data_IF_722005899430
#
_entry.id   IF_722005899430
#
_cell.length_a   1.000
_cell.length_b   1.000
_cell.length_c   1.000
_cell.angle_alpha   90.00
_cell.angle_beta   90.00
_cell.angle_gamma   90.00
#
_symmetry.space_group_name_H-M   'P 1'
#
loop_
_entity.id
_entity.type
_entity.pdbx_description
1 polymer ?
#
# COMPACT_ATOMS: atom_id res chain seq x y z
N UNK A 1 69.87 1.51 -32.75
CA UNK A 1 70.51 0.69 -32.20
C UNK A 1 69.25 -0.55 -31.86
N UNK A 2 68.55 -1.32 -33.22
CA UNK A 2 69.41 -2.14 -33.83
C UNK A 2 69.57 -3.51 -32.43
N UNK A 3 68.96 -4.72 -32.72
CA UNK A 3 68.96 -6.03 -31.88
C UNK A 3 67.91 -6.54 -31.58
N UNK A 4 67.27 -7.18 -33.21
CA UNK A 4 67.61 -8.38 -34.07
C UNK A 4 67.23 -9.77 -32.89
N UNK A 5 66.17 -10.50 -33.57
CA UNK A 5 65.65 -11.35 -33.66
C UNK A 5 66.77 -12.20 -32.94
N UNK A 6 65.89 -13.47 -32.35
CA UNK A 6 66.21 -14.78 -32.05
C UNK A 6 65.92 -15.61 -33.07
N UNK A 7 66.37 -16.07 -34.18
CA UNK A 7 66.75 -17.28 -34.02
C UNK A 7 65.82 -18.76 -33.85
N UNK A 8 64.71 -19.10 -33.81
CA UNK A 8 65.21 -20.85 -33.72
C UNK A 8 65.19 -22.03 -34.77
N UNK A 9 66.08 -22.13 -35.10
CA UNK A 9 65.96 -23.45 -35.73
C UNK A 9 65.15 -24.54 -36.01
N UNK A 10 63.99 -24.85 -36.79
CA UNK A 10 64.19 -26.13 -37.08
C UNK A 10 64.77 -27.34 -36.51
N UNK A 11 63.77 -28.19 -35.64
CA UNK A 11 63.69 -29.79 -35.39
C UNK A 11 62.53 -30.08 -35.91
N UNK A 12 62.88 -31.57 -36.71
CA UNK A 12 61.97 -32.10 -37.20
C UNK A 12 61.30 -33.24 -35.73
N UNK A 13 59.77 -34.00 -35.84
CA UNK A 13 58.91 -34.46 -35.23
C UNK A 13 58.42 -35.07 -36.02
N UNK A 14 59.00 -36.52 -35.99
CA UNK A 14 58.52 -37.57 -37.19
C UNK A 14 57.04 -37.58 -36.71
N UNK A 15 56.45 -38.44 -38.39
CA UNK A 15 55.02 -38.88 -37.79
C UNK A 15 54.58 -39.74 -36.96
N UNK A 16 53.22 -39.39 -36.50
CA UNK A 16 51.75 -39.89 -36.19
C UNK A 16 52.11 -41.23 -36.22
N UNK A 17 51.17 -42.32 -35.39
CA UNK A 17 49.46 -42.26 -36.21
C UNK A 17 48.39 -41.96 -34.80
N UNK A 18 48.15 -41.25 -34.79
CA UNK A 18 46.61 -40.80 -34.27
C UNK A 18 45.51 -40.10 -35.05
N UNK A 19 44.96 -40.72 -35.71
CA UNK A 19 43.77 -40.08 -37.12
C UNK A 19 43.38 -39.17 -36.31
N UNK A 20 43.74 -37.98 -36.42
CA UNK A 20 42.42 -36.99 -35.67
C UNK A 20 41.98 -36.24 -37.27
N UNK A 21 41.25 -36.76 -37.73
CA UNK A 21 40.44 -35.68 -39.28
C UNK A 21 40.30 -34.73 -38.99
N UNK A 22 40.76 -34.36 -39.97
CA UNK A 22 41.17 -32.46 -40.34
C UNK A 22 39.85 -32.07 -40.92
N UNK A 23 38.94 -31.75 -39.84
CA UNK A 23 38.30 -30.61 -40.30
C UNK A 23 38.89 -29.54 -40.68
N UNK A 24 38.55 -29.76 -41.79
CA UNK A 24 39.33 -28.27 -42.56
C UNK A 24 37.75 -27.38 -42.21
N UNK A 25 37.71 -26.28 -41.63
CA UNK A 25 37.01 -25.15 -40.87
C UNK A 25 37.89 -24.07 -41.46
N UNK A 26 37.79 -23.76 -42.78
CA UNK A 26 38.50 -22.50 -43.70
C UNK A 26 37.27 -21.28 -43.31
N UNK A 27 37.68 -20.43 -42.38
CA UNK A 27 37.01 -19.55 -42.25
C UNK A 27 37.62 -18.56 -42.95
N UNK A 28 36.70 -17.51 -43.66
CA UNK A 28 37.50 -16.35 -44.35
C UNK A 28 37.14 -15.26 -43.96
N UNK A 29 37.23 -14.66 -42.50
CA UNK A 29 36.69 -13.88 -41.95
C UNK A 29 37.99 -13.17 -41.57
N UNK A 30 38.49 -11.59 -41.74
CA UNK A 30 39.32 -10.96 -41.68
C UNK A 30 39.48 -10.32 -40.65
N UNK A 31 38.80 -10.76 -39.11
CA UNK A 31 38.83 -10.35 -37.91
C UNK A 31 39.42 -11.51 -37.08
N UNK A 32 40.45 -11.77 -36.24
CA UNK A 32 40.41 -12.54 -35.47
C UNK A 32 39.62 -13.18 -34.53
N UNK A 33 39.31 -14.16 -34.03
CA UNK A 33 38.15 -14.15 -33.18
C UNK A 33 39.13 -14.26 -32.07
N UNK A 34 39.12 -13.30 -31.21
CA UNK A 34 39.82 -13.13 -29.71
C UNK A 34 39.11 -14.48 -28.74
N UNK A 35 39.62 -16.11 -29.35
CA UNK A 35 39.58 -16.95 -28.35
C UNK A 35 40.53 -16.58 -27.01
N UNK A 36 39.90 -16.15 -25.99
CA UNK A 36 40.20 -16.79 -24.99
C UNK A 36 40.68 -17.91 -24.38
N UNK A 37 41.55 -18.70 -24.45
CA UNK A 37 41.99 -20.43 -24.13
C UNK A 37 41.90 -19.73 -22.56
N UNK A 38 41.20 -20.27 -21.64
CA UNK A 38 41.16 -20.30 -20.24
C UNK A 38 42.36 -21.50 -19.65
N UNK A 39 43.30 -21.21 -18.89
CA UNK A 39 44.29 -22.07 -18.78
C UNK A 39 43.67 -23.25 -18.85
N UNK A 40 44.35 -24.38 -19.12
CA UNK A 40 43.98 -25.90 -19.05
C UNK A 40 44.67 -26.18 -17.53
N UNK A 41 43.31 -26.33 -16.15
CA UNK A 41 43.72 -26.58 -15.00
C UNK A 41 43.57 -28.46 -15.11
N UNK A 42 44.40 -28.78 -15.25
CA UNK A 42 44.75 -30.57 -15.43
C UNK A 42 44.06 -31.18 -14.02
N UNK A 43 43.02 -30.35 -13.42
CA UNK A 43 42.07 -31.11 -12.28
C UNK A 43 41.47 -32.15 -12.65
N UNK A 44 41.81 -33.04 -11.42
CA UNK A 44 40.40 -34.20 -11.83
C UNK A 44 39.23 -34.41 -11.76
N UNK A 45 38.29 -35.02 -12.60
CA UNK A 45 36.96 -34.86 -13.18
C UNK A 45 36.70 -34.37 -12.06
N UNK A 46 35.46 -33.53 -12.01
CA UNK A 46 34.73 -33.25 -10.51
C UNK A 46 33.78 -34.52 -10.43
N UNK A 47 34.30 -34.54 -8.90
CA UNK A 47 33.27 -35.97 -8.51
C UNK A 47 32.24 -35.55 -8.30
N UNK A 48 31.31 -36.85 -9.02
CA UNK A 48 29.47 -36.73 -8.99
C UNK A 48 28.89 -35.91 -7.71
N UNK A 49 28.41 -35.17 -7.29
CA UNK A 49 27.84 -34.96 -6.29
C UNK A 49 27.06 -36.06 -6.02
N UNK A 50 26.95 -36.46 -4.74
CA UNK A 50 26.04 -36.70 -3.94
C UNK A 50 24.81 -36.99 -3.96
N UNK A 51 23.74 -37.52 -3.93
CA UNK A 51 22.64 -37.60 -3.91
C UNK A 51 22.04 -37.40 -2.13
N UNK A 52 21.25 -36.20 -1.84
CA UNK A 52 21.38 -36.42 -0.11
C UNK A 52 20.26 -37.28 -0.18
N UNK A 53 20.20 -37.02 1.21
CA UNK A 53 19.01 -38.60 1.79
C UNK A 53 17.85 -37.97 1.88
N UNK A 54 16.79 -38.85 1.68
CA UNK A 54 15.47 -37.71 2.07
C UNK A 54 15.40 -37.03 3.58
N UNK A 55 15.65 -38.19 4.36
CA UNK A 55 15.54 -37.10 6.03
C UNK A 55 16.19 -36.46 6.29
N UNK A 56 17.65 -36.20 5.80
CA UNK A 56 18.41 -34.74 5.50
C UNK A 56 17.31 -33.64 5.00
N UNK A 57 16.60 -33.67 4.14
CA UNK A 57 16.16 -33.00 3.14
C UNK A 57 14.65 -32.68 4.08
N UNK A 58 14.03 -33.65 4.27
CA UNK A 58 13.38 -33.26 5.29
C UNK A 58 13.22 -32.39 6.27
N UNK A 59 14.27 -32.83 7.74
CA UNK A 59 14.71 -31.59 8.47
C UNK A 59 15.73 -30.31 7.87
N UNK A 60 15.32 -30.26 6.42
CA UNK A 60 16.29 -28.91 5.94
C UNK A 60 14.60 -28.32 5.60
N UNK A 61 13.80 -28.77 5.66
CA UNK A 61 12.51 -28.25 5.19
C UNK A 61 11.98 -27.73 6.11
N UNK A 62 11.73 -28.10 7.34
CA UNK A 62 11.43 -28.73 8.49
C UNK A 62 11.99 -27.33 9.49
N UNK A 63 13.26 -26.96 9.21
CA UNK A 63 14.06 -26.30 10.05
C UNK A 63 13.96 -24.82 9.16
N UNK A 64 12.98 -24.72 7.71
CA UNK A 64 12.98 -23.56 6.95
C UNK A 64 11.60 -23.24 7.19
N UNK A 65 10.71 -23.82 7.77
CA UNK A 65 9.00 -23.87 8.40
C UNK A 65 9.22 -23.19 9.41
N UNK A 66 9.91 -23.89 10.73
CA UNK A 66 10.08 -23.35 11.70
C UNK A 66 10.56 -22.01 12.20
N UNK A 67 11.64 -21.63 10.70
CA UNK A 67 11.93 -19.90 10.64
C UNK A 67 11.12 -19.40 10.47
N UNK A 68 10.00 -19.28 8.95
CA UNK A 68 9.13 -18.68 9.09
C UNK A 68 8.43 -18.52 9.79
N UNK A 69 7.68 -19.48 10.26
CA UNK A 69 6.95 -19.66 11.53
C UNK A 69 7.22 -18.19 12.61
N UNK A 70 8.35 -18.39 13.11
CA UNK A 70 8.96 -17.60 14.35
C UNK A 70 9.11 -16.15 13.13
N UNK A 71 9.26 -16.14 11.98
CA UNK A 71 9.21 -15.02 11.41
C UNK A 71 7.83 -14.31 11.32
N UNK A 72 6.98 -15.04 11.53
CA UNK A 72 5.48 -14.38 11.29
C UNK A 72 4.79 -13.97 12.69
N UNK A 73 5.62 -15.31 13.65
CA UNK A 73 4.72 -15.14 15.23
C UNK A 73 5.62 -13.22 15.64
N UNK A 74 6.66 -13.21 15.36
CA UNK A 74 7.71 -11.84 15.13
C UNK A 74 6.35 -10.62 14.82
N UNK A 75 5.92 -10.99 13.49
CA UNK A 75 5.31 -9.70 12.41
C UNK A 75 3.89 -10.00 13.04
N UNK A 76 3.35 -10.66 13.97
CA UNK A 76 2.02 -10.83 13.82
C UNK A 76 2.06 -10.26 15.26
N UNK A 77 3.22 -10.28 16.42
CA UNK A 77 3.47 -9.98 17.54
C UNK A 77 3.13 -8.23 17.54
N UNK A 78 3.46 -7.29 16.39
CA UNK A 78 3.66 -6.17 16.50
C UNK A 78 2.68 -5.54 16.30
N UNK A 79 1.18 -6.05 15.28
CA UNK A 79 0.21 -5.73 14.83
C UNK A 79 0.54 -4.67 13.47
N UNK A 80 -0.36 -4.34 12.87
CA UNK A 80 -0.48 -3.11 11.95
C UNK A 80 -0.11 -1.50 12.48
N UNK A 81 1.11 -1.03 11.87
CA UNK A 81 1.52 0.39 12.34
C UNK A 81 0.05 0.62 11.79
N UNK A 82 -0.98 1.82 12.17
CA UNK A 82 -1.47 2.62 11.89
C UNK A 82 -0.73 3.61 11.13
N UNK A 83 -1.35 4.06 9.96
CA UNK A 83 -1.06 5.08 8.84
C UNK A 83 -1.14 6.49 9.89
N UNK A 84 -0.46 7.19 10.06
CA UNK A 84 -0.39 8.46 10.19
C UNK A 84 -2.38 9.33 9.58
N UNK A 85 -2.22 10.16 10.43
CA UNK A 85 -3.39 10.72 9.93
C UNK A 85 -3.08 12.55 9.97
N UNK A 86 -2.76 12.84 8.63
CA UNK A 86 -2.25 13.95 8.95
C UNK A 86 -2.79 14.82 8.80
N UNK A 87 -4.32 15.09 8.95
CA UNK A 87 -4.95 16.32 9.74
C UNK A 87 -4.06 16.43 11.18
N UNK A 88 -4.88 15.39 11.36
CA UNK A 88 -4.49 15.52 12.98
C UNK A 88 -3.24 15.69 13.23
N UNK A 89 -1.96 15.12 12.77
CA UNK A 89 -0.78 15.56 12.72
C UNK A 89 -0.38 16.83 12.15
N UNK A 90 0.75 17.59 13.01
CA UNK A 90 0.69 19.49 12.87
C UNK A 90 1.72 18.98 12.21
N UNK A 91 2.39 19.42 10.55
CA UNK A 91 3.56 19.60 10.43
C UNK A 91 4.51 20.18 10.96
N UNK A 92 6.00 19.64 11.01
CA UNK A 92 6.80 20.08 11.88
C UNK A 92 7.16 21.60 11.53
N UNK A 93 7.14 21.99 10.43
CA UNK A 93 7.38 23.12 9.47
C UNK A 93 6.48 24.74 10.11
N UNK A 94 5.33 23.74 10.64
CA UNK A 94 4.86 25.04 11.10
C UNK A 94 5.14 25.53 12.94
N UNK A 95 5.81 24.19 13.33
CA UNK A 95 6.64 24.92 14.77
C UNK A 95 7.48 25.99 14.61
N UNK A 96 8.36 25.41 13.10
CA UNK A 96 9.88 26.42 13.23
C UNK A 96 9.14 27.79 12.24
N UNK A 97 8.04 27.50 11.87
CA UNK A 97 7.62 29.13 11.12
C UNK A 97 6.92 29.95 12.23
N UNK A 98 6.67 29.45 12.88
CA UNK A 98 5.54 30.19 13.85
C UNK A 98 6.07 31.49 13.92
N UNK A 99 7.11 31.47 14.53
CA UNK A 99 7.25 32.70 14.85
C UNK A 99 7.35 34.04 14.00
N UNK A 100 7.73 33.69 12.64
CA UNK A 100 7.33 34.55 11.39
C UNK A 100 6.16 34.27 10.97
N UNK A 101 5.00 33.67 11.01
CA UNK A 101 3.95 33.71 10.32
C UNK A 101 2.58 34.13 11.80
N UNK A 102 3.09 33.92 12.85
CA UNK A 102 2.32 34.66 13.95
C UNK A 102 2.00 36.13 13.60
N UNK A 103 0.23 36.34 13.79
CA UNK A 103 -0.25 37.49 13.69
C UNK A 103 -0.16 37.96 14.97
N UNK A 104 -0.55 39.07 15.30
CA UNK A 104 -0.38 39.63 16.25
C UNK A 104 -2.20 39.60 16.27
N UNK A 105 -2.83 38.89 17.35
CA UNK A 105 -4.04 39.21 17.92
C UNK A 105 -4.39 40.87 18.39
N UNK A 106 -5.57 41.34 17.58
CA UNK A 106 -6.29 42.52 18.17
C UNK A 106 -6.28 42.39 19.80
N UNK A 107 -6.50 43.45 20.93
CA UNK A 107 -7.06 43.55 21.15
C UNK A 107 -8.74 43.91 21.28
N UNK A 108 -9.32 43.28 22.17
CA UNK A 108 -10.79 43.61 21.86
C UNK A 108 -11.46 44.43 22.56
N UNK A 109 -12.49 45.67 22.21
CA UNK A 109 -13.26 46.44 23.10
C UNK A 109 -14.15 45.60 24.02
N UNK A 110 -14.24 45.93 25.20
CA UNK A 110 -15.62 45.50 26.18
C UNK A 110 -16.66 45.49 25.94
N UNK A 111 -17.07 46.34 25.13
CA UNK A 111 -18.37 46.45 23.91
C UNK A 111 -18.09 45.19 23.63
N UNK A 112 -16.85 44.59 22.27
CA UNK A 112 -17.22 43.56 21.31
C UNK A 112 -17.40 42.23 22.32
N UNK A 113 -16.76 42.01 23.34
CA UNK A 113 -16.91 40.96 24.18
C UNK A 113 -18.22 40.69 24.86
N UNK A 114 -18.45 41.58 25.45
CA UNK A 114 -19.38 41.38 25.88
C UNK A 114 -20.97 40.84 24.65
N UNK A 115 -20.63 41.20 23.56
CA UNK A 115 -21.69 41.30 22.25
C UNK A 115 -21.33 40.16 21.91
N UNK A 116 -20.01 39.24 22.41
CA UNK A 116 -19.69 37.91 21.80
C UNK A 116 -20.28 37.03 22.43
N UNK A 117 -20.07 37.23 24.16
CA UNK A 117 -20.68 36.73 25.16
C UNK A 117 -22.36 36.14 25.04
N UNK A 118 -22.75 37.48 24.68
CA UNK A 118 -24.71 37.48 24.68
C UNK A 118 -24.61 36.63 23.21
N UNK A 119 -24.08 36.58 22.51
CA UNK A 119 -24.07 36.14 20.94
C UNK A 119 -23.65 34.62 21.49
N UNK A 120 -23.08 34.05 22.13
CA UNK A 120 -22.59 32.57 22.43
C UNK A 120 -23.84 32.02 23.61
N UNK A 121 -24.52 33.06 24.50
CA UNK A 121 -25.42 32.64 25.10
C UNK A 121 -26.72 32.61 24.39
N UNK A 122 -26.89 33.00 23.32
CA UNK A 122 -28.29 33.46 22.26
C UNK A 122 -28.38 31.88 21.67
N UNK A 123 -26.81 31.84 21.28
CA UNK A 123 -26.62 30.54 20.16
C UNK A 123 -26.69 29.20 21.00
N UNK A 124 -26.45 28.76 22.21
CA UNK A 124 -26.06 28.09 23.59
C UNK A 124 -27.95 27.51 23.66
N UNK A 125 -28.76 28.82 23.84
CA UNK A 125 -30.28 29.05 23.70
C UNK A 125 -30.68 27.84 22.49
N UNK A 126 -30.40 28.70 21.56
CA UNK A 126 -30.85 28.08 20.04
C UNK A 126 -30.75 26.81 20.24
N UNK A 127 -29.14 26.24 20.47
CA UNK A 127 -29.19 24.96 20.09
C UNK A 127 -29.81 24.16 21.33
N UNK A 128 -29.61 24.58 22.25
CA UNK A 128 -30.46 24.10 23.04
C UNK A 128 -32.34 23.43 22.73
N UNK A 129 -32.98 24.34 21.82
CA UNK A 129 -34.16 24.46 21.60
C UNK A 129 -34.10 23.51 20.44
N UNK A 130 -33.44 23.34 19.48
CA UNK A 130 -33.34 22.53 18.32
C UNK A 130 -32.87 21.10 18.69
N UNK A 131 -32.48 20.82 19.76
CA UNK A 131 -32.14 19.60 20.19
C UNK A 131 -33.52 19.16 20.87
N UNK A 132 -33.84 19.51 21.96
CA UNK A 132 -35.43 19.40 22.51
C UNK A 132 -36.29 18.88 21.25
N UNK A 133 -36.67 19.88 20.42
CA UNK A 133 -37.52 19.57 18.97
C UNK A 133 -36.89 18.32 18.21
N UNK A 134 -35.74 18.18 17.96
CA UNK A 134 -35.26 16.84 17.70
C UNK A 134 -35.67 15.87 18.14
N UNK A 135 -35.31 15.69 19.12
CA UNK A 135 -35.74 14.30 20.26
C UNK A 135 -37.62 14.63 20.23
N UNK A 136 -37.91 15.27 20.54
CA UNK A 136 -39.30 15.07 20.37
C UNK A 136 -39.86 14.62 19.21
N UNK A 137 -39.34 14.93 17.70
CA UNK A 137 -39.79 13.97 16.97
C UNK A 137 -39.05 12.76 16.88
N UNK A 138 -38.36 12.18 17.68
CA UNK A 138 -37.36 11.01 17.61
C UNK A 138 -38.19 9.96 18.09
N UNK A 139 -38.98 10.55 19.68
CA UNK A 139 -39.75 10.29 20.51
C UNK A 139 -41.02 9.64 19.61
N UNK A 140 -41.41 10.83 19.12
CA UNK A 140 -43.13 10.46 18.50
C UNK A 140 -42.54 9.43 17.32
N UNK A 141 -41.29 9.73 16.45
CA UNK A 141 -41.66 8.15 15.33
C UNK A 141 -41.02 7.08 16.34
N UNK A 142 -40.08 7.08 17.26
CA UNK A 142 -40.53 5.57 17.93
C UNK A 142 -41.74 5.36 18.34
N UNK A 143 -42.25 6.10 19.09
CA UNK A 143 -43.87 5.24 19.69
C UNK A 143 -44.69 4.80 18.90
N UNK A 144 -44.49 6.01 17.65
CA UNK A 144 -45.57 5.79 15.93
C UNK A 144 -45.06 4.18 15.54
N UNK A 145 -43.81 3.51 15.70
CA UNK A 145 -43.56 2.70 15.15
C UNK A 145 -43.68 1.76 15.93
N UNK A 146 -43.25 1.54 17.67
CA UNK A 146 -44.01 0.75 18.14
C UNK A 146 -45.50 0.05 18.38
N UNK A 147 -46.32 1.27 17.90
CA UNK A 147 -47.35 1.05 17.97
C UNK A 147 -47.96 0.81 16.59
N UNK A 148 -47.38 0.88 15.67
CA UNK A 148 -47.86 -0.03 14.26
C UNK A 148 -47.18 -1.65 14.38
N UNK A 149 -46.13 -2.00 15.32
CA UNK A 149 -45.80 -2.84 15.41
C UNK A 149 -46.21 -4.27 15.95
N UNK A 150 -47.22 -2.90 17.00
CA UNK A 150 -48.07 -3.79 18.01
C UNK A 150 -49.75 -4.31 17.21
N UNK A 151 -50.46 -3.18 16.29
CA UNK A 151 -51.27 -3.56 15.66
C UNK A 151 -50.66 -4.39 14.57
N UNK A 152 -50.01 -4.87 14.20
CA UNK A 152 -49.33 -5.67 13.29
C UNK A 152 -49.21 -6.89 13.73
N UNK A 153 -48.79 -6.87 14.63
CA UNK A 153 -48.86 -8.04 15.20
C UNK A 153 -50.03 -8.54 16.18
N UNK A 154 -51.33 -7.92 16.06
CA UNK A 154 -52.12 -8.32 16.72
C UNK A 154 -53.22 -8.71 15.68
N UNK A 155 -52.66 -7.95 14.22
CA UNK A 155 -53.21 -8.76 12.91
C UNK A 155 -52.86 -10.06 12.40
N UNK A 156 -51.00 -9.95 12.40
CA UNK A 156 -50.56 -11.09 11.92
C UNK A 156 -49.40 -11.56 12.78
N UNK A 157 -49.31 -12.66 13.14
CA UNK A 157 -47.88 -13.00 13.87
C UNK A 157 -46.37 -13.25 12.81
N UNK A 158 -47.28 -13.86 11.67
CA UNK A 158 -46.46 -13.93 10.42
C UNK A 158 -45.28 -12.38 9.86
N UNK A 159 -46.57 -11.55 9.57
CA UNK A 159 -45.69 -10.30 9.41
C UNK A 159 -45.07 -9.77 10.48
N UNK A 160 -45.03 -9.80 11.44
CA UNK A 160 -44.31 -9.53 12.74
C UNK A 160 -43.15 -9.82 12.57
N UNK A 161 -43.19 -10.86 12.07
CA UNK A 161 -41.55 -11.97 12.08
C UNK A 161 -40.67 -11.27 11.03
N UNK A 162 -41.29 -10.91 10.05
CA UNK A 162 -40.73 -10.64 9.12
C UNK A 162 -39.80 -9.46 9.22
N UNK A 163 -41.11 -8.56 9.64
CA UNK A 163 -40.86 -7.30 9.89
C UNK A 163 -39.40 -7.04 10.93
N UNK A 164 -39.49 -7.56 12.00
CA UNK A 164 -38.19 -7.57 12.65
C UNK A 164 -36.87 -8.06 12.42
N UNK A 165 -37.13 -8.89 11.07
CA UNK A 165 -35.54 -9.30 10.42
C UNK A 165 -34.81 -8.11 10.03
N UNK A 166 -33.67 -7.87 10.59
CA UNK A 166 -32.59 -6.23 9.80
C UNK A 166 -32.30 -6.87 8.34
N UNK A 167 -32.26 -5.54 7.87
CA UNK A 167 -32.30 -6.03 6.12
C UNK A 167 -30.54 -5.44 5.88
N UNK A 168 -30.21 -6.36 5.65
CA UNK A 168 -28.55 -6.42 5.42
C UNK A 168 -28.11 -5.36 4.03
N UNK A 169 -29.25 -5.29 2.55
CA UNK A 169 -29.09 -4.18 2.10
C UNK A 169 -28.96 -2.91 2.52
N UNK A 170 -29.45 -2.52 3.89
CA UNK A 170 -29.34 -1.19 4.19
C UNK A 170 -28.00 -0.66 4.58
N UNK A 171 -26.80 -1.62 5.09
CA UNK A 171 -25.54 -2.04 5.53
C UNK A 171 -24.77 -1.01 4.48
N UNK A 172 -24.56 -1.35 3.08
CA UNK A 172 -23.68 -0.53 2.37
C UNK A 172 -24.74 0.73 1.45
N UNK A 173 -25.72 1.34 2.23
CA UNK A 173 -26.02 2.44 1.40
C UNK A 173 -25.13 3.83 1.51
N UNK A 174 -25.62 4.90 0.36
CA UNK A 174 -24.49 5.67 0.53
C UNK A 174 -24.97 6.52 0.37
N UNK A 175 -25.29 7.68 1.23
CA UNK A 175 -25.79 9.36 0.83
C UNK A 175 -24.85 10.16 0.54
N UNK A 176 -24.82 11.14 -0.72
CA UNK A 176 -24.37 12.76 -0.13
C UNK A 176 -24.71 13.45 0.24
N UNK A 177 -24.55 14.46 0.96
CA UNK A 177 -25.14 15.27 1.67
C UNK A 177 -24.99 16.75 1.07
N UNK A 178 -26.05 17.64 1.37
CA UNK A 178 -27.12 18.43 0.41
C UNK A 178 -25.75 19.33 -0.37
N UNK A 179 -25.82 19.97 -1.41
CA UNK A 179 -24.49 21.00 -2.10
C UNK A 179 -25.37 22.15 -1.85
N UNK A 180 -24.63 23.20 -1.32
CA UNK A 180 -25.34 24.80 -1.54
C UNK A 180 -25.93 25.03 -2.88
N UNK A 181 -25.26 24.71 -3.64
CA UNK A 181 -26.42 25.06 -5.23
C UNK A 181 -26.42 23.85 -6.15
N UNK A 182 -27.72 23.71 -6.36
CA UNK A 182 -28.16 22.38 -7.11
C UNK A 182 -27.12 22.59 -8.71
N UNK A 183 -27.21 21.12 -9.18
CA UNK A 183 -26.52 21.20 -10.51
C UNK A 183 -27.24 21.91 -11.73
N UNK A 184 -25.96 22.52 -12.50
CA UNK A 184 -26.69 23.16 -13.75
C UNK A 184 -26.82 22.21 -14.77
N UNK A 185 -27.95 22.12 -16.10
CA UNK A 185 -27.92 21.50 -16.93
C UNK A 185 -27.18 21.91 -17.96
N UNK A 186 -26.54 21.03 -18.31
CA UNK A 186 -25.79 21.08 -19.52
C UNK A 186 -24.28 21.81 -19.12
N UNK A 187 -23.97 21.93 -18.57
CA UNK A 187 -22.76 22.47 -17.91
C UNK A 187 -21.74 21.81 -18.19
N UNK A 188 -20.38 21.87 -19.21
CA UNK A 188 -19.17 21.34 -19.52
C UNK A 188 -18.35 21.69 -18.97
N UNK A 189 -17.59 20.80 -17.77
CA UNK A 189 -16.72 21.48 -17.22
C UNK A 189 -15.45 21.51 -18.11
N UNK A 190 -13.78 22.31 -17.72
CA UNK A 190 -13.14 21.91 -18.32
C UNK A 190 -12.12 21.23 -18.27
N UNK A 191 -11.54 20.71 -19.14
CA UNK A 191 -10.25 20.12 -19.46
C UNK A 191 -9.45 19.71 -18.27
N UNK A 192 -9.04 18.04 -17.26
CA UNK A 192 -7.98 18.45 -16.43
C UNK A 192 -7.62 17.21 -16.28
N UNK A 193 -6.01 16.33 -15.84
CA UNK A 193 -5.74 15.87 -15.45
C UNK A 193 -5.72 15.25 -13.38
N UNK A 194 -6.45 14.30 -13.12
CA UNK A 194 -6.06 14.21 -11.59
C UNK A 194 -4.77 13.03 -11.63
N UNK A 195 -3.79 14.09 -10.74
CA UNK A 195 -3.04 13.12 -10.42
C UNK A 195 -3.27 13.04 -8.92
N UNK A 196 -2.91 11.19 -8.47
CA UNK A 196 -3.26 11.50 -6.52
C UNK A 196 -1.70 11.21 -6.54
N UNK A 197 -1.32 12.17 -5.38
CA UNK A 197 -0.41 12.56 -4.94
C UNK A 197 -0.32 12.56 -3.46
N UNK A 198 -1.51 11.09 -2.53
CA UNK A 198 -1.35 10.22 -1.54
C UNK A 198 -0.21 9.96 -1.45
N UNK A 199 0.34 10.14 0.15
CA UNK A 199 1.81 9.55 0.40
C UNK A 199 1.27 7.72 1.09
N UNK A 200 2.45 6.79 0.79
CA UNK A 200 2.37 5.66 0.89
C UNK A 200 3.55 5.94 1.99
N UNK A 201 3.04 4.86 3.44
CA UNK A 201 3.33 4.97 4.68
C UNK A 201 3.43 3.03 4.60
#
# INVERSE_FOLDING_TARGET
MTGTCLNLSRLYVLSLPGVFQTCRHIHSQRTPMLFRATQQLLAEPMKKKKRIDPSILAAREAKKIKKIDKEIKKLTRFGRILKPVAEIELPKKQFTLAKERQRTSPVLSFEELEDRALLQKQWGRYKTNTWVHQQRVYDKLITAQDEALEELKAESDYLYKEALKVDYGMVAMYFEGPKSTPPIKDYSPPDGDYVDTTRKY
#
